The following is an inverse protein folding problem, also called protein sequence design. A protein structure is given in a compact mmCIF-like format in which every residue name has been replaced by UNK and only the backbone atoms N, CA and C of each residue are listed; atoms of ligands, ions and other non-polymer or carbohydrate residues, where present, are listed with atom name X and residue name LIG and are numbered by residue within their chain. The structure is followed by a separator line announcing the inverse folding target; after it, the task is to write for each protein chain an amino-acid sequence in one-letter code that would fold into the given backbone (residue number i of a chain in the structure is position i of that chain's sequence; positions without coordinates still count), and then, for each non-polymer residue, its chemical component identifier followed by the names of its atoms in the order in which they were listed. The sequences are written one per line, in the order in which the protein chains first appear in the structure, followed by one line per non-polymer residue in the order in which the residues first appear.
data_IF_962850770703
#
_entry.id   IF_962850770703
#
_cell.length_a   1.000
_cell.length_b   1.000
_cell.length_c   1.000
_cell.angle_alpha   90.00
_cell.angle_beta   90.00
_cell.angle_gamma   90.00
#
_symmetry.space_group_name_H-M   'P 1'
#
loop_
_entity.id
_entity.type
_entity.pdbx_description
1 polymer ?
#
# COMPACT_ATOMS: atom_id res chain seq x y z
N UNK A 1 -22.59 -14.99 -8.78
CA UNK A 1 -23.09 -16.01 -8.47
C UNK A 1 -21.71 -16.63 -8.53
N UNK A 2 -20.43 -16.48 -8.02
CA UNK A 2 -19.26 -17.16 -8.14
C UNK A 2 -18.27 -16.69 -7.28
N UNK A 3 -19.18 -17.21 -5.65
CA UNK A 3 -17.98 -16.36 -5.06
C UNK A 3 -17.33 -17.58 -4.04
N UNK A 4 -17.25 -18.82 -4.21
CA UNK A 4 -17.01 -19.77 -3.92
C UNK A 4 -15.29 -20.60 -4.96
N UNK A 5 -14.61 -20.67 -3.98
CA UNK A 5 -13.86 -21.46 -4.22
C UNK A 5 -12.00 -21.19 -3.98
N UNK A 6 -12.18 -21.96 -2.82
CA UNK A 6 -10.59 -23.25 -2.57
C UNK A 6 -10.79 -23.24 -1.46
N UNK A 7 -11.22 -24.36 -0.96
CA UNK A 7 -11.43 -25.47 -0.17
C UNK A 7 -10.29 -26.13 0.68
N UNK A 8 -9.15 -25.53 1.43
CA UNK A 8 -8.36 -26.63 2.15
C UNK A 8 -8.79 -26.61 3.63
N UNK A 9 -9.17 -27.57 4.40
CA UNK A 9 -9.57 -27.51 5.67
C UNK A 9 -10.50 -26.86 6.01
N UNK A 10 -11.83 -26.41 5.72
CA UNK A 10 -12.72 -25.74 6.16
C UNK A 10 -12.66 -24.30 5.99
N UNK A 11 -11.49 -23.34 5.70
CA UNK A 11 -11.40 -22.27 5.23
C UNK A 11 -12.27 -21.49 3.76
N UNK A 12 -13.31 -21.25 4.35
CA UNK A 12 -14.07 -20.37 2.87
C UNK A 12 -13.03 -19.24 2.83
N UNK A 13 -12.84 -19.18 1.67
CA UNK A 13 -12.07 -17.77 1.22
C UNK A 13 -12.84 -17.21 0.46
N UNK A 14 -13.03 -15.80 1.13
CA UNK A 14 -13.73 -14.38 0.40
C UNK A 14 -12.85 -13.85 -0.11
N UNK A 15 -13.18 -13.40 -1.56
CA UNK A 15 -12.72 -11.84 -1.63
C UNK A 15 -12.13 -11.08 -1.34
N UNK A 16 -11.62 -10.37 -1.24
CA UNK A 16 -11.06 -8.75 -0.91
C UNK A 16 -12.50 -7.85 -0.84
N UNK A 17 -13.13 -8.03 0.60
CA UNK A 17 -13.71 -6.83 0.32
C UNK A 17 -13.95 -5.46 -0.19
N UNK A 18 -12.75 -4.79 -0.89
CA UNK A 18 -12.58 -3.92 -1.45
C UNK A 18 -12.96 -3.73 -3.11
N UNK A 19 -12.19 -5.35 -3.10
CA UNK A 19 -13.20 -5.58 -4.56
C UNK A 19 -14.36 -6.26 -4.86
N UNK A 20 -15.06 -6.86 -4.01
CA UNK A 20 -16.51 -6.84 -4.02
C UNK A 20 -17.49 -5.33 -4.12
N UNK A 21 -16.84 -4.82 -3.57
CA UNK A 21 -17.17 -2.85 -3.18
C UNK A 21 -16.99 -2.40 -4.66
N UNK A 22 -15.89 -2.79 -5.52
CA UNK A 22 -15.74 -1.96 -6.53
C UNK A 22 -16.04 -2.65 -7.83
N UNK A 23 -16.06 -4.18 -7.70
CA UNK A 23 -17.23 -4.84 -8.72
C UNK A 23 -18.12 -4.43 -8.65
N UNK A 24 -19.33 -4.21 -7.26
CA UNK A 24 -20.48 -3.81 -7.05
C UNK A 24 -20.86 -2.47 -7.79
N UNK A 25 -19.94 -1.39 -8.48
CA UNK A 25 -20.07 0.09 -8.29
C UNK A 25 -20.77 0.18 -10.31
N UNK A 26 -21.40 0.78 -9.66
CA UNK A 26 -21.96 1.33 -11.33
C UNK A 26 -21.21 2.59 -11.80
N UNK A 27 -21.03 3.05 -13.44
CA UNK A 27 -20.05 3.81 -13.84
C UNK A 27 -20.73 5.03 -13.15
N UNK A 28 -22.27 5.55 -12.61
CA UNK A 28 -22.12 6.43 -12.05
C UNK A 28 -21.99 6.76 -10.65
N UNK A 29 -21.37 5.81 -10.12
CA UNK A 29 -20.98 5.56 -8.57
C UNK A 29 -19.46 6.79 -7.93
N UNK A 30 -20.12 7.46 -7.21
CA UNK A 30 -18.59 7.78 -6.72
C UNK A 30 -18.10 7.21 -5.92
N UNK A 31 -16.99 6.80 -6.07
CA UNK A 31 -16.28 5.62 -5.26
C UNK A 31 -14.94 6.50 -4.25
N UNK A 32 -15.21 6.28 -3.21
CA UNK A 32 -14.27 6.77 -2.33
C UNK A 32 -13.41 5.37 -1.71
N UNK A 33 -13.85 4.15 -2.45
CA UNK A 33 -13.34 2.85 -1.77
C UNK A 33 -11.73 2.64 -2.17
N UNK A 34 -11.74 2.59 -3.34
CA UNK A 34 -10.13 2.22 -4.09
C UNK A 34 -9.28 2.74 -3.50
N UNK A 35 -7.80 2.26 -3.32
CA UNK A 35 -7.07 3.37 -3.42
C UNK A 35 -6.45 3.72 -4.44
N UNK A 36 -6.66 4.35 -5.33
CA UNK A 36 -6.55 4.38 -6.64
C UNK A 36 -5.75 5.81 -7.18
N UNK A 37 -4.81 5.67 -7.23
CA UNK A 37 -4.04 7.24 -7.51
C UNK A 37 -4.75 7.75 -8.99
N UNK A 38 -4.84 9.22 -8.91
CA UNK A 38 -5.39 10.22 -9.70
C UNK A 38 -5.28 9.68 -11.31
N UNK A 39 -5.88 9.26 -12.05
CA UNK A 39 -5.56 9.25 -13.35
C UNK A 39 -4.50 10.12 -14.69
N UNK A 40 -5.14 11.44 -13.96
CA UNK A 40 -4.71 12.93 -14.53
C UNK A 40 -3.19 13.02 -14.22
N UNK A 41 -2.89 12.77 -13.29
CA UNK A 41 -1.60 12.57 -12.65
C UNK A 41 -0.88 11.61 -13.29
N UNK A 42 -1.14 10.49 -14.32
CA UNK A 42 -0.23 9.73 -15.03
C UNK A 42 0.83 10.27 -15.98
N UNK A 43 1.85 10.20 -16.19
CA UNK A 43 2.72 10.67 -16.64
C UNK A 43 2.75 10.00 -17.96
N UNK A 44 1.77 10.02 -18.98
CA UNK A 44 1.15 9.24 -19.97
C UNK A 44 2.24 9.99 -21.28
N UNK A 45 2.53 11.09 -21.18
CA UNK A 45 3.81 11.40 -22.62
C UNK A 45 5.04 11.38 -22.19
N UNK A 46 5.44 10.54 -21.44
CA UNK A 46 6.58 10.69 -21.55
C UNK A 46 6.92 8.98 -20.92
N UNK A 47 5.57 7.86 -20.45
CA UNK A 47 6.08 6.70 -20.93
C UNK A 47 5.58 6.44 -21.72
N UNK A 48 4.77 7.45 -23.00
CA UNK A 48 4.53 7.15 -24.81
C UNK A 48 5.93 7.07 -25.05
N UNK A 49 6.82 8.14 -24.58
CA UNK A 49 8.23 8.28 -25.73
C UNK A 49 9.02 7.13 -24.81
N UNK A 50 9.07 6.99 -23.66
CA UNK A 50 9.72 6.20 -23.25
C UNK A 50 9.31 4.61 -24.27
N UNK A 51 8.11 3.95 -24.19
CA UNK A 51 7.88 3.18 -24.93
C UNK A 51 8.21 2.91 -26.50
N UNK A 52 8.45 4.22 -27.09
CA UNK A 52 8.53 3.99 -28.41
C UNK A 52 10.34 4.18 -28.55
N UNK A 53 10.83 4.38 -27.17
CA UNK A 53 12.54 3.93 -27.12
C UNK A 53 12.82 2.46 -27.02
N UNK A 54 12.02 1.90 -25.75
CA UNK A 54 12.20 0.82 -25.36
C UNK A 54 12.01 -0.53 -26.59
N UNK A 55 10.87 -0.33 -27.21
CA UNK A 55 10.66 -0.95 -28.80
C UNK A 55 11.56 -1.18 -30.08
N UNK A 56 12.65 -0.29 -29.77
CA UNK A 56 13.81 -0.17 -30.52
C UNK A 56 14.50 -1.44 -30.12
N UNK A 57 15.01 -2.27 -28.69
CA UNK A 57 15.63 -2.82 -28.44
C UNK A 57 14.20 -4.43 -28.12
N UNK A 58 14.60 -5.48 -29.20
CA UNK A 58 13.80 -6.68 -29.10
C UNK A 58 13.94 -7.31 -27.72
N UNK A 59 14.96 -7.18 -27.31
CA UNK A 59 15.43 -7.80 -25.75
C UNK A 59 13.91 -7.69 -24.92
N UNK A 60 13.56 -6.40 -24.76
CA UNK A 60 12.10 -5.57 -24.48
C UNK A 60 10.76 -6.77 -24.31
N UNK A 61 10.72 -7.84 -25.06
CA UNK A 61 9.93 -9.19 -25.13
C UNK A 61 10.42 -10.35 -24.59
N UNK A 62 11.59 -10.45 -24.45
CA UNK A 62 12.75 -11.74 -24.63
C UNK A 62 12.57 -12.07 -22.69
N UNK A 63 12.70 -13.10 -22.16
CA UNK A 63 12.93 -13.33 -20.76
C UNK A 63 14.27 -12.69 -20.22
N UNK A 64 14.29 -12.17 -19.05
CA UNK A 64 14.97 -11.69 -18.43
C UNK A 64 15.51 -12.30 -17.22
N UNK A 65 16.43 -11.79 -16.24
CA UNK A 65 16.83 -12.38 -15.29
C UNK A 65 15.88 -11.86 -14.38
N UNK A 66 15.47 -13.64 -13.40
CA UNK A 66 14.44 -12.93 -12.29
C UNK A 66 14.83 -12.65 -10.97
N UNK A 67 16.02 -11.64 -10.98
CA UNK A 67 16.23 -10.61 -10.09
C UNK A 67 15.38 -9.48 -10.99
N UNK A 68 15.63 -8.90 -11.91
CA UNK A 68 15.48 -8.05 -12.69
C UNK A 68 16.26 -7.34 -13.31
N UNK A 69 16.19 -6.60 -14.16
CA UNK A 69 17.24 -5.81 -14.74
C UNK A 69 17.73 -5.18 -14.58
N UNK A 70 19.29 -4.80 -14.03
CA UNK A 70 20.74 -4.45 -13.87
C UNK A 70 20.15 -2.40 -13.46
N UNK A 71 19.78 -2.25 -14.54
CA UNK A 71 19.87 -0.95 -15.08
C UNK A 71 18.71 -0.20 -13.82
N UNK A 72 17.48 -0.95 -13.82
CA UNK A 72 16.76 -0.66 -13.12
C UNK A 72 16.71 -0.87 -11.46
N UNK A 73 17.53 -1.63 -11.31
CA UNK A 73 17.94 -2.08 -9.39
C UNK A 73 18.68 -1.06 -9.29
N UNK A 74 19.72 -0.34 -10.45
CA UNK A 74 20.87 0.55 -9.62
C UNK A 74 20.30 1.91 -9.45
N UNK A 75 19.30 2.14 -10.09
CA UNK A 75 17.80 2.72 -10.01
C UNK A 75 17.60 3.41 -8.68
N UNK A 76 17.13 2.11 -8.38
CA UNK A 76 16.16 2.07 -7.18
C UNK A 76 17.04 1.53 -6.32
N UNK A 77 18.79 1.52 -6.12
CA UNK A 77 19.47 1.10 -5.40
C UNK A 77 19.69 2.88 -4.95
N UNK A 78 20.17 3.83 -5.98
CA UNK A 78 20.21 5.23 -5.73
C UNK A 78 19.29 5.95 -4.90
N UNK A 79 17.98 5.28 -5.83
CA UNK A 79 16.67 6.27 -4.44
C UNK A 79 16.90 5.80 -3.01
N UNK A 80 17.21 5.02 -2.55
CA UNK A 80 17.38 4.53 -1.36
C UNK A 80 18.44 5.40 -0.99
N UNK A 81 19.86 5.09 -1.06
CA UNK A 81 20.84 5.85 -0.60
C UNK A 81 21.05 7.38 -0.98
N UNK A 82 20.43 7.95 -1.93
CA UNK A 82 19.97 9.80 -1.97
C UNK A 82 18.94 10.23 -1.40
N UNK A 83 17.73 9.32 -1.78
CA UNK A 83 16.62 9.80 -0.90
C UNK A 83 16.16 9.37 0.58
N UNK A 84 16.16 8.17 0.83
CA UNK A 84 16.25 7.71 1.98
C UNK A 84 17.60 7.38 2.90
N UNK A 85 18.61 7.91 2.51
CA UNK A 85 19.82 8.36 3.23
C UNK A 85 20.36 6.72 3.96
N UNK A 86 19.60 6.02 3.23
CA UNK A 86 19.86 4.44 3.10
C UNK A 86 20.94 3.33 1.83
N UNK A 87 21.88 3.65 2.26
CA UNK A 87 23.22 2.88 1.45
C UNK A 87 22.71 1.63 0.84
N UNK A 88 22.51 1.26 0.03
CA UNK A 88 22.08 0.42 -1.06
C UNK A 88 22.38 -0.14 -2.25
N UNK A 89 22.83 -1.32 -2.46
CA UNK A 89 23.46 -1.52 -3.77
C UNK A 89 22.47 -2.31 -4.68
N UNK A 90 22.42 -2.27 -5.99
CA UNK A 90 21.62 -2.91 -6.74
C UNK A 90 21.60 -4.87 -6.28
N UNK A 91 22.51 -5.35 -5.73
CA UNK A 91 22.67 -6.70 -5.16
C UNK A 91 21.26 -6.79 -4.31
N UNK A 92 20.97 -5.67 -3.57
CA UNK A 92 20.08 -6.07 -2.34
C UNK A 92 19.03 -5.83 -3.21
N UNK A 93 18.59 -6.09 -4.42
CA UNK A 93 17.06 -5.19 -4.76
C UNK A 93 16.74 -5.96 -5.89
N UNK A 94 15.75 -6.97 -5.64
CA UNK A 94 14.97 -8.03 -6.00
C UNK A 94 13.35 -6.91 -6.53
N UNK A 95 13.04 -7.08 -7.83
CA UNK A 95 11.91 -6.33 -8.74
C UNK A 95 10.93 -7.61 -8.59
N UNK A 96 9.13 -7.14 -8.53
CA UNK A 96 8.73 -7.82 -8.15
C UNK A 96 7.65 -7.14 -8.93
N UNK A 97 6.36 -8.28 -8.78
CA UNK A 97 5.22 -7.51 -10.13
C UNK A 97 4.61 -7.25 -8.97
N UNK A 98 4.66 -6.00 -8.37
CA UNK A 98 3.92 -4.55 -6.77
C UNK A 98 4.60 -5.89 -5.92
N UNK A 99 4.04 -4.92 -4.84
CA UNK A 99 4.27 -5.48 -3.84
C UNK A 99 3.35 -6.37 -3.32
N UNK A 100 2.59 -6.82 -3.69
CA UNK A 100 1.63 -8.07 -3.18
C UNK A 100 2.33 -8.98 -3.70
N UNK A 101 3.04 -8.93 -4.99
CA UNK A 101 3.83 -10.22 -4.92
C UNK A 101 4.73 -10.14 -4.06
N UNK A 102 5.53 -9.43 -3.91
CA UNK A 102 6.55 -9.21 -2.72
C UNK A 102 6.44 -10.21 -1.33
N UNK A 103 5.15 -9.92 -0.97
CA UNK A 103 4.38 -10.57 0.30
C UNK A 103 4.65 -12.31 0.34
N UNK A 104 4.28 -12.48 -0.61
CA UNK A 104 3.89 -14.03 -1.42
C UNK A 104 5.52 -14.67 -1.53
N UNK A 105 6.64 -14.02 -2.13
CA UNK A 105 7.73 -14.45 -2.22
C UNK A 105 8.25 -14.40 -0.57
N UNK A 106 8.41 -13.79 0.13
CA UNK A 106 8.90 -13.36 1.36
C UNK A 106 8.13 -14.17 2.35
N UNK A 107 6.92 -14.48 2.13
CA UNK A 107 6.04 -15.72 2.85
C UNK A 107 6.77 -17.04 2.30
N UNK A 108 7.12 -17.15 1.84
CA UNK A 108 7.07 -18.48 0.92
C UNK A 108 8.38 -18.60 1.08
N UNK A 109 9.58 -18.18 1.40
CA UNK A 109 10.85 -17.77 1.56
C UNK A 109 11.13 -17.98 2.92
N UNK A 110 10.54 -18.16 4.17
CA UNK A 110 10.81 -17.99 5.31
C UNK A 110 9.76 -18.60 6.25
N UNK A 111 10.26 -19.49 7.09
CA UNK A 111 9.70 -20.52 8.05
C UNK A 111 9.81 -19.90 9.10
N UNK A 112 7.98 -18.90 8.86
CA UNK A 112 7.26 -18.45 10.07
C UNK A 112 5.76 -18.67 9.95
N UNK A 113 5.57 -19.12 11.13
CA UNK A 113 4.00 -19.23 11.06
C UNK A 113 2.99 -18.06 11.61
N UNK A 114 3.99 -17.02 11.95
CA UNK A 114 3.07 -16.03 13.13
C UNK A 114 3.58 -15.01 12.19
N UNK A 115 2.87 -13.99 12.32
CA UNK A 115 2.36 -12.31 12.03
C UNK A 115 2.34 -11.59 12.83
N UNK A 116 2.89 -10.60 13.04
CA UNK A 116 2.42 -9.10 14.19
C UNK A 116 1.96 -8.36 13.02
N UNK A 117 0.84 -7.56 12.99
CA UNK A 117 0.36 -6.49 12.35
C UNK A 117 -0.25 -5.48 13.46
N UNK A 118 0.43 -4.57 13.32
CA UNK A 118 -0.30 -2.88 13.57
C UNK A 118 -1.74 -3.14 13.54
N UNK A 119 -2.93 -3.00 14.52
CA UNK A 119 -4.01 -2.70 14.14
C UNK A 119 -5.19 -1.43 14.26
N UNK A 120 -5.60 -0.95 13.23
CA UNK A 120 -5.89 -1.24 12.01
C UNK A 120 -4.59 -2.16 11.20
N UNK A 121 -4.95 -2.81 10.00
CA UNK A 121 -4.07 -3.17 9.35
C UNK A 121 -4.31 -3.40 7.71
N UNK A 122 -3.57 -3.71 6.82
CA UNK A 122 -3.75 -3.21 5.49
C UNK A 122 -4.11 -4.69 4.61
N UNK A 123 -5.25 -4.37 4.38
CA UNK A 123 -6.51 -5.89 4.12
C UNK A 123 -5.73 -6.49 2.96
N UNK A 124 -4.96 -6.27 1.90
CA UNK A 124 -4.13 -7.00 0.92
C UNK A 124 -3.06 -7.68 2.18
N UNK A 125 -2.50 -6.99 2.73
CA UNK A 125 -1.32 -7.96 3.75
C UNK A 125 -2.15 -9.20 4.50
N UNK A 126 -2.78 -8.75 5.05
CA UNK A 126 -3.91 -9.58 5.54
C UNK A 126 -4.34 -10.63 4.99
N UNK A 127 -5.04 -10.05 4.19
CA UNK A 127 -5.69 -11.42 2.97
C UNK A 127 -4.59 -12.36 2.21
N UNK A 128 -3.13 -12.04 2.03
CA UNK A 128 -2.17 -12.69 1.59
C UNK A 128 -1.73 -13.57 2.72
N UNK A 129 -1.67 -13.14 3.85
CA UNK A 129 -1.30 -13.90 5.24
C UNK A 129 -2.03 -14.95 5.28
N UNK A 130 -3.42 -14.69 5.22
CA UNK A 130 -4.54 -15.85 5.74
C UNK A 130 -4.58 -16.49 4.25
N UNK A 131 -4.07 -16.55 3.20
CA UNK A 131 -4.29 -17.37 1.62
C UNK A 131 -2.87 -18.58 1.92
N UNK A 132 -1.67 -17.62 3.08
CA UNK A 132 -0.73 -18.82 3.10
C UNK A 132 -1.14 -19.41 4.66
N UNK A 133 -1.85 -19.23 5.42
CA UNK A 133 -2.07 -19.77 6.31
C UNK A 133 -1.35 -19.49 7.40
N UNK A 134 -1.05 -18.08 7.49
CA UNK A 134 -0.53 -17.52 8.38
C UNK A 134 -1.58 -17.33 9.94
N UNK A 135 -0.94 -17.60 11.18
CA UNK A 135 -1.38 -16.78 12.10
C UNK A 135 -1.07 -15.72 12.45
N UNK A 136 -2.13 -14.66 12.13
CA UNK A 136 -2.15 -13.25 12.55
C UNK A 136 -2.34 -12.46 14.11
N UNK A 137 -1.75 -11.65 14.52
CA UNK A 137 -1.96 -11.54 15.99
C UNK A 137 -1.53 -9.73 16.05
N UNK A 138 -2.38 -9.16 16.47
CA UNK A 138 -2.51 -7.55 16.25
C UNK A 138 -1.73 -7.37 17.59
N UNK A 139 -1.48 -6.28 17.56
CA UNK A 139 -0.81 -5.13 18.30
C UNK A 139 -1.43 -3.40 17.97
N UNK A 140 -1.84 -2.72 18.78
CA UNK A 140 -1.95 -1.19 19.18
C UNK A 140 -0.85 -0.09 19.92
N UNK A 141 -0.19 -0.86 21.01
CA UNK A 141 0.64 -0.16 21.52
C UNK A 141 2.00 -0.62 21.70
N UNK A 142 3.55 -0.24 21.40
CA UNK A 142 4.52 -0.57 21.61
C UNK A 142 4.61 -1.61 22.70
N UNK A 143 4.36 -1.56 24.42
CA UNK A 143 4.31 -2.39 25.33
C UNK A 143 3.52 -3.62 24.65
N UNK A 144 2.70 -3.84 23.87
CA UNK A 144 1.87 -4.92 23.72
C UNK A 144 2.77 -5.72 22.29
N UNK A 145 3.56 -5.03 21.78
CA UNK A 145 5.02 -5.46 20.71
C UNK A 145 5.49 -5.98 21.43
N UNK A 146 6.15 -5.42 22.39
CA UNK A 146 7.24 -6.17 23.06
C UNK A 146 6.94 -7.26 23.69
N UNK A 147 5.95 -7.89 24.22
CA UNK A 147 5.73 -9.30 24.96
C UNK A 147 5.22 -9.92 23.60
N UNK A 148 4.92 -9.78 22.37
CA UNK A 148 4.54 -10.61 21.05
C UNK A 148 5.67 -11.37 20.12
N UNK A 149 6.75 -10.35 20.48
CA UNK A 149 8.12 -10.08 19.47
C UNK A 149 8.66 -11.14 20.09
N UNK A 150 8.99 -12.68 18.96
CA UNK A 150 10.18 -13.22 19.14
C UNK A 150 11.06 -13.85 17.71
N UNK A 151 11.98 -14.86 17.91
CA UNK A 151 12.70 -15.17 17.00
C UNK A 151 11.57 -15.59 15.85
N UNK A 152 10.77 -16.50 16.12
CA UNK A 152 10.17 -17.43 15.02
C UNK A 152 8.56 -16.56 14.61
N UNK A 153 8.80 -15.43 14.64
CA UNK A 153 7.65 -14.51 13.99
C UNK A 153 7.92 -13.38 13.18
N UNK A 154 7.09 -12.74 12.32
CA UNK A 154 7.20 -11.62 11.57
C UNK A 154 6.54 -10.31 11.80
N UNK A 155 7.25 -9.41 12.20
CA UNK A 155 6.64 -8.12 12.23
C UNK A 155 6.32 -7.82 10.99
N UNK A 156 5.10 -7.43 10.57
CA UNK A 156 4.58 -6.13 9.24
C UNK A 156 4.04 -5.40 9.80
N UNK A 157 5.22 -3.71 9.24
CA UNK A 157 4.01 -2.70 9.27
C UNK A 157 4.65 -1.65 8.28
N UNK A 158 3.84 -1.05 8.39
CA UNK A 158 3.41 0.17 7.68
C UNK A 158 4.53 1.66 7.92
N UNK A 159 5.32 2.36 8.15
CA UNK A 159 6.04 2.73 8.85
C UNK A 159 5.51 4.61 8.16
N UNK A 160 5.02 4.78 7.35
CA UNK A 160 4.78 5.68 6.46
C UNK A 160 2.62 6.23 6.00
N UNK A 161 2.15 6.91 6.56
CA UNK A 161 0.71 7.08 5.68
C UNK A 161 0.34 5.82 6.55
N UNK A 162 0.01 4.87 7.11
CA UNK A 162 -0.47 3.52 6.95
C UNK A 162 -2.48 3.45 6.89
N UNK A 163 -2.24 2.76 6.18
CA UNK A 163 -3.35 1.91 5.05
C UNK A 163 -4.02 0.83 6.17
N UNK A 164 -5.14 0.88 6.69
CA UNK A 164 -6.14 2.68 6.71
C UNK A 164 -6.00 4.17 7.56
N UNK A 165 -5.15 3.97 8.53
CA UNK A 165 -5.25 4.70 9.70
C UNK A 165 -4.28 6.14 9.32
N UNK A 166 -3.69 6.22 8.33
CA UNK A 166 -2.79 7.29 7.63
C UNK A 166 -1.71 7.67 8.53
N UNK A 167 -1.76 7.03 10.24
CA UNK A 167 -0.78 6.99 10.95
C UNK A 167 0.63 7.35 9.93
N UNK A 168 1.76 8.12 10.81
CA UNK A 168 3.09 8.00 10.32
C UNK A 168 4.03 8.39 11.49
N UNK A 169 5.37 6.85 11.90
CA UNK A 169 5.98 6.82 12.93
C UNK A 169 6.70 8.03 12.99
N UNK A 170 7.40 8.17 14.05
CA UNK A 170 7.95 9.31 14.36
C UNK A 170 9.52 8.70 14.57
N UNK A 171 10.55 9.10 14.26
CA UNK A 171 12.05 8.55 14.45
C UNK A 171 12.05 7.85 15.97
N UNK A 172 11.41 8.39 17.18
CA UNK A 172 11.84 7.71 18.14
C UNK A 172 10.98 6.22 18.26
N UNK A 173 9.84 6.02 17.48
CA UNK A 173 8.53 4.94 17.34
C UNK A 173 9.12 4.23 16.43
N UNK A 174 10.17 4.51 15.01
CA UNK A 174 11.23 3.87 14.34
C UNK A 174 12.26 3.15 15.25
N UNK A 175 12.78 3.81 16.20
CA UNK A 175 13.78 3.26 16.98
C UNK A 175 13.31 2.14 17.74
N UNK A 176 12.07 2.78 18.42
CA UNK A 176 11.94 1.75 19.58
C UNK A 176 11.15 0.38 19.08
N UNK A 177 10.97 0.09 17.89
CA UNK A 177 10.57 -0.97 16.99
C UNK A 177 11.70 -1.94 16.77
N UNK A 178 13.09 -0.99 16.05
CA UNK A 178 14.24 -1.21 15.53
C UNK A 178 14.73 -1.90 17.02
N UNK A 179 14.87 -1.61 18.02
CA UNK A 179 15.38 -2.31 19.25
C UNK A 179 14.26 -3.35 19.60
N UNK A 180 13.19 -3.34 19.40
CA UNK A 180 12.62 -4.26 19.96
C UNK A 180 12.75 -5.76 18.72
N UNK A 181 12.95 -5.15 17.83
CA UNK A 181 13.03 -6.51 16.69
C UNK A 181 14.35 -6.91 16.48
N UNK A 182 15.93 -6.02 17.28
CA UNK A 182 16.89 -6.71 17.55
C UNK A 182 17.08 -7.38 18.68
N UNK A 183 16.53 -7.08 19.92
CA UNK A 183 16.62 -7.75 20.66
C UNK A 183 15.70 -9.26 21.14
N UNK A 184 15.26 -9.41 20.38
CA UNK A 184 14.25 -10.53 19.55
C UNK A 184 14.73 -11.68 18.76
N UNK A 185 15.46 -11.08 18.05
CA UNK A 185 15.72 -11.47 16.40
C UNK A 185 14.81 -11.82 15.33
N UNK A 186 13.80 -10.93 15.62
CA UNK A 186 12.65 -11.29 15.18
C UNK A 186 12.78 -10.74 13.28
N UNK A 187 11.96 -11.07 12.27
CA UNK A 187 11.92 -10.37 11.10
C UNK A 187 11.05 -9.47 10.67
N UNK A 188 11.22 -7.94 9.87
CA UNK A 188 10.45 -7.13 9.76
C UNK A 188 10.53 -7.15 8.48
N UNK A 189 8.71 -7.22 8.07
CA UNK A 189 8.62 -6.52 6.44
C UNK A 189 7.82 -5.52 6.79
N UNK A 190 8.84 -4.36 5.95
CA UNK A 190 8.28 -3.02 6.00
C UNK A 190 7.95 -2.69 4.96
N UNK A 191 6.47 -1.98 4.74
CA UNK A 191 5.67 -1.66 3.46
C UNK A 191 5.81 -0.23 3.14
N UNK A 192 6.33 0.15 2.39
CA UNK A 192 6.97 1.77 2.16
C UNK A 192 6.31 2.13 0.92
N UNK A 193 5.68 1.59 0.18
CA UNK A 193 4.31 1.81 -0.92
C UNK A 193 3.73 3.45 -0.70
N UNK A 194 3.86 4.46 0.33
CA UNK A 194 3.46 5.39 0.48
C UNK A 194 4.65 6.38 0.58
N UNK A 195 5.56 5.87 1.22
CA UNK A 195 7.10 6.53 2.09
C UNK A 195 6.85 8.19 0.86
N UNK A 196 6.66 7.97 0.02
CA UNK A 196 7.24 9.16 -1.12
C UNK A 196 5.88 10.18 -1.18
N UNK A 197 5.19 9.68 -0.58
CA UNK A 197 3.79 10.90 -0.52
C UNK A 197 3.34 11.75 0.69
N UNK A 198 4.50 12.78 0.69
CA UNK A 198 4.27 13.53 1.89
C UNK A 198 4.09 14.64 1.10
N UNK A 199 3.05 15.81 1.69
CA UNK A 199 2.60 16.85 1.25
C UNK A 199 3.66 17.86 1.65
N UNK A 200 4.93 17.74 2.72
CA UNK A 200 5.87 19.20 2.34
C UNK A 200 6.86 18.17 1.76
N UNK A 201 6.88 16.86 0.90
CA UNK A 201 8.38 16.30 0.49
C UNK A 201 9.21 16.11 1.70
N UNK A 202 8.82 15.99 2.56
CA UNK A 202 9.72 15.63 3.95
C UNK A 202 9.78 13.77 3.77
N UNK A 203 10.97 13.17 3.01
CA UNK A 203 10.95 12.22 3.48
C UNK A 203 11.62 11.30 4.52
N UNK A 204 11.33 10.40 5.07
CA UNK A 204 12.18 9.98 6.23
C UNK A 204 12.64 8.09 6.05
N UNK A 205 13.94 8.22 6.49
CA UNK A 205 14.58 6.96 6.52
C UNK A 205 13.38 5.84 6.99
N UNK A 206 13.20 4.38 6.35
CA UNK A 206 12.80 3.71 6.94
C UNK A 206 13.63 2.84 8.05
N UNK A 207 12.53 2.28 8.73
CA UNK A 207 12.95 1.07 10.02
C UNK A 207 13.92 0.22 9.58
N UNK A 208 14.11 -0.62 7.84
CA UNK A 208 14.55 -1.14 7.87
C UNK A 208 15.86 -0.66 7.45
N UNK A 209 16.45 0.68 7.57
CA UNK A 209 17.49 1.20 7.79
C UNK A 209 18.08 0.73 9.18
N UNK A 210 17.59 1.30 9.99
CA UNK A 210 17.87 0.78 11.80
C UNK A 210 18.39 -0.68 12.22
N UNK A 211 17.32 -1.64 11.24
CA UNK A 211 17.42 -2.82 11.66
C UNK A 211 17.35 -3.81 10.31
N UNK A 212 18.63 -4.70 10.02
CA UNK A 212 19.13 -5.09 8.78
C UNK A 212 18.54 -6.65 8.67
N UNK A 213 17.60 -7.14 9.56
CA UNK A 213 17.14 -8.44 9.25
C UNK A 213 15.60 -8.06 9.16
N UNK A 214 15.57 -7.17 7.96
CA UNK A 214 14.22 -6.37 7.22
C UNK A 214 14.38 -6.68 5.41
N UNK A 215 12.84 -6.72 5.32
CA UNK A 215 12.56 -6.49 3.70
C UNK A 215 11.89 -5.32 3.74
N UNK A 216 12.04 -4.37 2.81
CA UNK A 216 11.31 -3.19 2.80
C UNK A 216 10.97 -3.36 1.23
N UNK A 217 10.05 -3.13 1.16
CA UNK A 217 8.47 -3.13 0.29
C UNK A 217 8.62 -1.72 -0.53
N UNK A 218 8.86 -1.49 -1.98
CA UNK A 218 8.76 -0.44 -2.59
C UNK A 218 7.43 -0.83 -3.68
N UNK A 219 7.32 0.73 -4.03
CA UNK A 219 6.47 0.33 -5.45
C UNK A 219 6.07 1.60 -6.29
N UNK A 220 5.96 1.41 -7.45
CA UNK A 220 5.90 2.52 -8.51
C UNK A 220 4.29 2.38 -8.47
N UNK A 221 3.34 2.17 -8.11
CA UNK A 221 1.64 1.98 -8.25
C UNK A 221 1.39 3.32 -7.64
N UNK A 222 2.08 4.13 -6.73
CA UNK A 222 1.14 5.03 -6.47
C UNK A 222 2.54 6.42 -6.79
N UNK A 223 3.47 6.31 -7.19
CA UNK A 223 4.58 7.74 -7.64
C UNK A 223 4.90 7.30 -9.26
N UNK A 224 3.94 6.19 -9.70
CA UNK A 224 3.81 6.75 -11.66
C UNK A 224 2.52 6.04 -12.11
N UNK A 225 2.58 4.53 -12.06
CA UNK A 225 1.19 4.40 -12.74
C UNK A 225 0.86 2.75 -11.91
N UNK A 226 -0.55 2.58 -11.37
CA UNK A 226 -0.30 0.95 -10.59
C UNK A 226 -0.65 0.01 -11.97
N UNK A 227 -1.39 0.13 -13.19
CA UNK A 227 -1.30 -0.53 -13.92
C UNK A 227 0.54 -1.31 -14.66
N UNK A 228 1.18 -0.79 -14.37
CA UNK A 228 2.64 -1.17 -14.54
C UNK A 228 3.05 -2.41 -13.56
N UNK A 229 1.92 -2.76 -13.02
CA UNK A 229 2.72 -3.89 -11.83
C UNK A 229 3.99 -3.93 -11.27
N UNK A 230 4.88 -2.67 -11.13
CA UNK A 230 5.84 -3.15 -10.90
C UNK A 230 6.43 -2.44 -9.26
N UNK A 231 6.85 -3.39 -8.60
CA UNK A 231 7.67 -3.29 -7.06
C UNK A 231 9.12 -3.72 -6.88
N UNK A 232 9.42 -4.01 -5.89
CA UNK A 232 10.76 -4.39 -5.09
C UNK A 232 10.95 -4.81 -3.52
N UNK A 233 11.45 -5.64 -3.90
CA UNK A 233 12.00 -6.13 -2.19
C UNK A 233 13.70 -5.55 -2.38
N UNK A 234 13.91 -4.85 -0.97
CA UNK A 234 14.99 -4.17 -0.49
C UNK A 234 15.33 -5.14 0.87
N UNK A 235 16.32 -5.72 0.16
CA UNK A 235 17.30 -6.94 1.75
C UNK A 235 18.13 -6.28 1.91
N UNK A 236 19.23 -7.66 2.64
CA UNK A 236 20.70 -7.82 2.48
C UNK A 236 20.58 -8.92 1.07
N UNK A 237 21.82 -8.95 0.64
CA UNK A 237 22.33 -9.51 -0.96
C UNK A 237 21.96 -11.38 -0.10
N UNK A 238 22.78 -11.18 0.81
CA UNK A 238 22.74 -12.84 1.41
C UNK A 238 21.04 -13.51 1.40
N UNK A 239 19.92 -12.79 1.21
CA UNK A 239 18.97 -12.99 1.36
C UNK A 239 18.36 -13.37 0.09
N UNK A 240 18.99 -12.52 -1.15
CA UNK A 240 18.76 -12.31 -2.29
C UNK A 240 17.77 -13.74 -3.22
N UNK A 241 18.89 -15.14 -2.65
CA UNK A 241 18.99 -15.99 -3.98
C UNK A 241 17.86 -16.93 -3.19
N UNK A 242 17.00 -16.99 -1.40
CA UNK A 242 15.95 -17.71 -1.09
C UNK A 242 14.90 -16.74 -1.92
N UNK A 243 14.73 -15.62 -1.79
CA UNK A 243 13.85 -14.99 -2.56
C UNK A 243 13.79 -15.00 -3.73
N UNK A 244 14.61 -15.31 -4.67
CA UNK A 244 14.95 -15.77 -6.22
C UNK A 244 14.24 -17.40 -6.17
N UNK A 245 14.27 -18.33 -4.90
CA UNK A 245 13.74 -19.47 -5.79
C UNK A 245 12.10 -19.36 -5.39
N UNK A 246 11.08 -18.20 -4.67
CA UNK A 246 10.22 -18.56 -5.07
C UNK A 246 10.05 -17.67 -5.35
N UNK A 247 10.44 -16.63 -6.13
CA UNK A 247 10.61 -15.59 -7.35
C UNK A 247 10.18 -16.65 -8.33
N UNK A 248 11.16 -17.15 -8.96
CA UNK A 248 10.74 -18.69 -9.87
C UNK A 248 10.04 -19.40 -9.88
N UNK A 249 9.56 -19.66 -8.96
CA UNK A 249 8.23 -20.77 -9.11
C UNK A 249 6.86 -20.01 -8.69
N UNK A 250 6.87 -18.42 -8.95
CA UNK A 250 5.63 -18.28 -9.06
C UNK A 250 5.48 -16.95 -10.87
N UNK A 251 6.19 -16.78 -11.36
CA UNK A 251 6.52 -16.03 -12.40
C UNK A 251 7.71 -15.60 -13.02
N UNK A 252 8.40 -16.44 -12.71
CA UNK A 252 10.44 -16.59 -13.24
C UNK A 252 10.89 -15.39 -13.05
N UNK A 253 10.02 -14.10 -13.72
CA UNK A 253 10.47 -12.68 -13.51
C UNK A 253 9.16 -11.57 -14.24
N UNK A 254 9.11 -10.75 -13.42
CA UNK A 254 8.62 -9.88 -13.53
C UNK A 254 8.39 -9.05 -15.04
N UNK A 255 7.87 -8.72 -16.02
CA UNK A 255 7.77 -8.47 -17.61
C UNK A 255 8.74 -7.60 -17.42
N UNK A 256 9.26 -7.94 -18.89
CA UNK A 256 10.83 -7.16 -18.82
C UNK A 256 10.64 -5.82 -19.72
N UNK A 257 9.37 -5.52 -20.73
CA UNK A 257 8.95 -4.62 -20.89
C UNK A 257 8.39 -3.30 -20.00
N UNK A 258 8.05 -3.93 -19.01
CA UNK A 258 7.36 -2.75 -18.11
C UNK A 258 8.70 -2.66 -17.42
N UNK A 259 9.69 -3.19 -16.94
CA UNK A 259 11.07 -3.18 -16.77
C UNK A 259 11.49 -1.98 -16.98
N UNK A 260 12.07 -2.59 -18.53
CA UNK A 260 12.80 -1.29 -19.85
C UNK A 260 11.62 0.02 -19.75
N UNK A 261 10.45 -0.23 -19.59
CA UNK A 261 9.61 1.30 -19.65
C UNK A 261 9.81 2.18 -18.77
N UNK A 262 9.94 1.51 -17.33
CA UNK A 262 10.22 2.41 -16.23
C UNK A 262 11.81 2.74 -16.11
N UNK A 263 12.86 1.70 -16.52
CA UNK A 263 13.98 2.30 -16.79
C UNK A 263 14.08 3.26 -17.35
N UNK A 264 13.86 3.56 -18.68
CA UNK A 264 13.63 4.00 -19.43
C UNK A 264 13.23 5.80 -19.32
N UNK A 265 11.70 5.53 -18.62
CA UNK A 265 11.43 6.90 -17.60
C UNK A 265 12.35 7.44 -16.83
N UNK A 266 12.71 6.78 -15.81
CA UNK A 266 14.07 7.13 -15.13
C UNK A 266 14.97 7.23 -15.67
N UNK A 267 15.53 7.16 -16.81
CA UNK A 267 16.83 7.70 -17.99
C UNK A 267 16.09 9.35 -18.05
N UNK A 268 14.95 9.77 -18.99
CA UNK A 268 14.41 10.70 -19.48
C UNK A 268 13.76 11.45 -18.71
N UNK A 269 13.67 11.28 -17.38
CA UNK A 269 12.62 12.03 -16.32
C UNK A 269 13.03 12.44 -14.65
N UNK A 270 13.08 12.73 -14.25
CA UNK A 270 13.06 13.26 -12.81
C UNK A 270 11.75 12.87 -12.00
N UNK A 271 11.84 11.71 -11.24
CA UNK A 271 10.78 11.23 -10.70
C UNK A 271 10.01 12.06 -9.34
N UNK A 272 11.44 12.54 -9.11
CA UNK A 272 10.94 13.14 -7.40
C UNK A 272 9.92 14.69 -8.27
N UNK A 273 10.44 15.22 -9.40
CA UNK A 273 9.58 16.48 -9.53
C UNK A 273 8.42 15.88 -9.84
N UNK A 274 7.70 14.96 -10.75
CA UNK A 274 6.54 14.23 -10.75
C UNK A 274 6.36 13.85 -9.26
N UNK A 275 6.68 12.97 -8.39
CA UNK A 275 6.16 12.94 -7.04
C UNK A 275 5.71 14.15 -6.44
N UNK A 276 6.54 15.29 -6.49
CA UNK A 276 6.18 16.36 -6.04
C UNK A 276 5.04 17.52 -6.53
N UNK A 277 4.49 16.66 -7.73
CA UNK A 277 3.06 17.37 -8.12
C UNK A 277 2.05 16.50 -8.02
N UNK A 278 2.37 15.22 -7.59
CA UNK A 278 1.48 14.21 -7.32
C UNK A 278 1.13 15.02 -5.63
N UNK A 279 1.94 15.10 -4.74
CA UNK A 279 1.70 15.63 -3.29
C UNK A 279 1.04 16.81 -3.25
N UNK A 280 1.53 17.85 -4.19
CA UNK A 280 0.96 19.29 -4.62
C UNK A 280 -0.60 18.69 -4.45
N UNK A 281 -1.05 18.02 -5.46
CA UNK A 281 -2.25 17.78 -6.16
C UNK A 281 -2.82 16.84 -5.04
N UNK A 282 -2.35 16.15 -4.20
CA UNK A 282 -3.38 15.31 -3.72
C UNK A 282 -3.65 16.21 -1.83
N UNK A 283 -2.62 17.17 -1.98
CA UNK A 283 -2.78 17.74 -0.70
C UNK A 283 -3.96 18.97 -1.53
N UNK A 284 -4.34 19.09 -1.69
CA UNK A 284 -5.19 20.41 -2.09
C UNK A 284 -6.75 19.78 -2.45
N UNK A 285 -6.30 18.22 -2.81
CA UNK A 285 -7.90 16.92 -2.80
C UNK A 285 -8.49 16.81 -1.54
N UNK A 286 -6.83 16.59 -0.51
CA UNK A 286 -7.48 16.46 0.85
C UNK A 286 -7.81 17.37 1.59
N UNK A 287 -7.79 18.57 1.55
CA UNK A 287 -7.81 19.96 2.18
C UNK A 287 -9.19 19.95 1.67
N UNK A 288 -9.52 20.27 0.58
CA UNK A 288 -11.15 19.76 -0.31
C UNK A 288 -12.30 19.17 1.01
N UNK A 289 -11.82 17.80 0.06
CA UNK A 289 -12.09 16.87 1.43
C UNK A 289 -12.63 16.74 2.64
N UNK A 290 -11.58 17.36 3.49
CA UNK A 290 -11.29 17.94 4.85
C UNK A 290 -12.83 18.93 5.10
N UNK A 291 -12.74 20.02 4.03
CA UNK A 291 -13.46 20.66 4.31
C UNK A 291 -15.18 20.41 4.10
N UNK A 292 -15.51 19.38 2.90
CA UNK A 292 -16.57 19.16 3.10
C UNK A 292 -16.93 18.34 4.02
N UNK A 293 -16.08 17.42 4.64
CA UNK A 293 -16.94 16.72 5.74
C UNK A 293 -16.61 17.92 7.23
N UNK A 294 -15.88 18.48 7.06
CA UNK A 294 -16.01 19.10 8.16
C UNK A 294 -17.37 20.39 7.93
N UNK A 295 -18.21 20.39 7.31
CA UNK A 295 -19.06 21.72 6.60
C UNK A 295 -20.21 20.58 6.52
N UNK A 296 -20.20 19.29 6.10
CA UNK A 296 -21.36 18.34 5.80
C UNK A 296 -21.89 17.41 6.54
N UNK A 297 -20.77 17.09 7.73
CA UNK A 297 -20.35 15.42 8.50
C UNK A 297 -19.98 16.14 9.35
N UNK A 298 -20.11 17.24 10.31
CA UNK A 298 -19.30 17.41 11.57
C UNK A 298 -19.25 16.56 12.66
N UNK A 299 -20.06 15.40 12.71
CA UNK A 299 -20.44 14.23 13.52
C UNK A 299 -19.06 13.35 12.91
N UNK A 300 -18.58 13.66 11.78
CA UNK A 300 -17.26 12.38 11.45
C UNK A 300 -15.96 13.23 11.93
N UNK A 301 -15.13 12.28 13.22
CA UNK A 301 -14.02 12.58 13.37
C UNK A 301 -13.13 12.15 12.58
N UNK A 302 -11.73 12.90 12.52
CA UNK A 302 -10.58 12.63 11.52
C UNK A 302 -9.56 13.43 11.95
N UNK A 303 -8.44 12.67 12.05
CA UNK A 303 -6.94 13.42 11.98
C UNK A 303 -7.22 13.58 10.66
N UNK A 304 -6.46 15.04 10.50
CA UNK A 304 -5.91 15.28 8.66
C UNK A 304 -4.85 15.05 8.46
N UNK A 305 -4.84 13.99 7.45
CA UNK A 305 -3.36 13.25 7.34
C UNK A 305 -2.10 14.66 6.69
N UNK A 306 -1.39 14.07 6.70
CA UNK A 306 -0.13 14.74 6.32
C UNK A 306 0.82 14.28 5.15
N UNK A 307 0.15 13.43 4.35
CA UNK A 307 0.45 12.51 3.13
C UNK A 307 -0.45 11.14 2.80
N UNK A 308 -0.17 10.53 2.12
CA UNK A 308 -1.03 9.05 1.92
C UNK A 308 -2.17 9.32 0.35
N UNK A 309 -2.86 8.84 0.50
CA UNK A 309 -4.23 8.86 -0.43
C UNK A 309 -5.94 8.72 -0.04
N UNK A 310 -5.69 9.09 1.69
CA UNK A 310 -6.76 8.18 2.25
C UNK A 310 -6.93 9.66 3.63
N UNK A 311 -8.65 9.61 4.09
CA UNK A 311 -9.02 10.28 4.97
C UNK A 311 -9.42 9.70 5.93
N UNK A 312 -9.02 8.86 7.09
CA UNK A 312 -9.66 8.13 8.28
C UNK A 312 -10.24 8.62 9.41
N UNK A 313 -11.47 8.00 9.80
CA UNK A 313 -12.38 8.76 11.14
C UNK A 313 -13.03 8.01 11.40
N UNK A 314 -13.89 8.26 12.32
CA UNK A 314 -14.73 7.51 13.38
C UNK A 314 -16.41 8.40 12.73
N UNK A 315 -17.50 7.62 12.84
CA UNK A 315 -18.74 8.53 13.08
C UNK A 315 -19.28 8.07 14.19
N UNK A 316 -20.40 8.65 14.23
CA UNK A 316 -21.31 8.01 15.45
C UNK A 316 -22.34 6.92 15.67
N UNK A 317 -21.70 5.85 14.20
CA UNK A 317 -22.65 5.22 14.31
C UNK A 317 -22.15 3.92 13.54
N UNK A 318 -22.30 2.65 13.23
CA UNK A 318 -21.78 1.02 13.00
C UNK A 318 -21.68 1.54 11.33
N UNK A 319 -20.18 2.10 11.16
CA UNK A 319 -19.82 2.07 9.33
C UNK A 319 -19.93 1.07 8.47
N UNK A 320 -20.04 0.19 8.75
CA UNK A 320 -20.14 -1.35 7.94
C UNK A 320 -21.85 -1.03 7.46
N UNK A 321 -23.24 -1.06 8.60
CA UNK A 321 -24.04 -0.68 8.19
C UNK A 321 -24.47 0.67 6.92
N UNK A 322 -23.45 1.75 7.82
CA UNK A 322 -23.49 2.79 7.13
C UNK A 322 -23.00 2.67 5.14
N UNK A 323 -22.06 2.03 5.41
CA UNK A 323 -21.61 2.19 3.65
C UNK A 323 -22.55 1.18 3.13
N UNK A 324 -23.33 -0.09 3.96
CA UNK A 324 -24.21 -0.71 2.88
C UNK A 324 -25.54 0.18 2.51
N UNK A 325 -25.71 1.28 3.05
CA UNK A 325 -26.83 1.90 2.48
C UNK A 325 -26.43 3.04 2.01
N UNK A 326 -25.05 3.56 1.92
CA UNK A 326 -24.33 4.87 0.84
C UNK A 326 -24.37 3.77 -0.08
N UNK A 327 -24.02 2.45 -0.53
CA UNK A 327 -24.00 1.93 -1.97
C UNK A 327 -24.99 1.85 -2.57
N UNK A 328 -26.09 1.92 -1.73
CA UNK A 328 -27.62 1.78 -2.63
C UNK A 328 -27.80 3.29 -3.52
N UNK A 329 -26.71 4.33 -2.55
CA UNK A 329 -27.04 5.43 -3.15
C UNK A 329 -26.30 5.92 -3.84
N UNK A 330 -25.27 5.08 -4.84
CA UNK A 330 -24.26 5.32 -5.47
C UNK A 330 -22.89 5.89 -4.96
N UNK A 331 -22.86 5.84 -3.47
CA UNK A 331 -21.81 5.95 -3.19
C UNK A 331 -20.88 4.69 -2.10
N UNK A 332 -19.44 4.99 -2.42
CA UNK A 332 -18.78 3.61 -1.97
C UNK A 332 -17.47 4.36 -0.87
N UNK A 333 -17.38 3.59 -0.13
CA UNK A 333 -16.16 3.86 1.25
C UNK A 333 -15.83 2.86 1.72
N UNK A 334 -15.03 2.65 2.47
CA UNK A 334 -14.67 1.22 3.03
C UNK A 334 -14.85 1.71 4.38
N UNK A 335 -15.67 0.89 4.87
CA UNK A 335 -15.93 0.67 6.47
C UNK A 335 -14.99 0.04 7.06
N UNK A 336 -14.24 0.05 8.48
CA UNK A 336 -13.23 -0.25 9.09
C UNK A 336 -12.69 -1.39 9.42
N UNK A 337 -14.05 -2.03 9.84
CA UNK A 337 -14.48 -3.43 10.49
C UNK A 337 -13.43 -4.51 9.48
N UNK A 338 -13.12 -4.36 7.99
CA UNK A 338 -12.45 -5.05 7.65
C UNK A 338 -10.86 -4.92 7.13
N UNK A 339 -10.37 -3.84 8.11
CA UNK A 339 -9.05 -3.59 8.46
C UNK A 339 -9.09 -4.16 9.81
N UNK A 340 -9.67 -4.66 10.33
CA UNK A 340 -9.13 -5.38 11.21
C UNK A 340 -9.27 -6.81 11.93
N UNK A 341 -9.03 -7.72 12.25
CA UNK A 341 -8.79 -9.23 12.28
C UNK A 341 -10.14 -9.61 12.71
N UNK A 342 -10.64 -9.26 14.03
CA UNK A 342 -12.27 -9.65 14.28
C UNK A 342 -13.09 -8.14 15.19
N UNK A 343 -12.73 -6.67 14.70
CA UNK A 343 -13.78 -6.25 15.52
C UNK A 343 -14.32 -5.40 14.54
N UNK A 344 -15.82 -5.05 15.09
CA UNK A 344 -16.40 -4.14 15.01
C UNK A 344 -15.96 -2.27 14.51
N UNK A 345 -16.42 -1.68 13.87
CA UNK A 345 -16.06 -0.58 13.84
C UNK A 345 -16.57 0.68 13.69
N UNK A 346 -16.84 1.95 14.28
CA UNK A 346 -17.49 3.24 13.71
C UNK A 346 -16.19 4.46 12.82
N UNK A 347 -15.10 2.91 12.70
CA UNK A 347 -14.21 3.91 11.67
C UNK A 347 -14.18 3.65 10.53
N UNK A 348 -14.52 4.49 9.51
CA UNK A 348 -14.26 4.66 7.87
C UNK A 348 -13.03 5.29 7.19
N UNK A 349 -12.39 4.77 5.99
CA UNK A 349 -11.29 5.06 4.65
C UNK A 349 -11.81 5.84 3.71
N UNK A 350 -11.63 6.73 3.35
CA UNK A 350 -11.93 7.66 1.87
C UNK A 350 -10.66 7.86 1.47
N UNK A 351 -10.70 7.67 -0.15
CA UNK A 351 -9.67 7.83 -0.79
C UNK A 351 -9.86 9.42 -1.23
N UNK A 352 -9.09 10.09 -1.56
CA UNK A 352 -9.25 11.61 -1.57
C UNK A 352 -9.02 11.90 -3.08
N UNK A 353 -8.07 11.13 -3.77
CA UNK A 353 -6.91 10.71 -4.67
C UNK A 353 -7.90 11.13 -6.70
N UNK A 354 -8.53 10.01 -6.32
CA UNK A 354 -9.16 9.49 -7.26
C UNK A 354 -10.19 10.44 -7.94
N UNK A 355 -11.06 10.95 -7.06
CA UNK A 355 -12.55 11.58 -7.35
C UNK A 355 -12.03 13.00 -7.68
N UNK A 356 -13.02 13.86 -8.70
CA UNK A 356 -13.06 15.11 -8.79
C UNK A 356 -13.31 15.80 -7.33
N UNK A 357 -13.22 17.32 -7.70
CA UNK A 357 -13.97 18.22 -6.58
C UNK A 357 -15.09 18.35 -6.53
N UNK A 358 -16.27 18.37 -7.41
CA UNK A 358 -17.42 18.27 -8.05
C UNK A 358 -17.60 16.65 -6.78
N UNK A 359 -17.72 15.34 -7.83
CA UNK A 359 -17.74 14.10 -7.07
C UNK A 359 -17.49 14.47 -5.59
N UNK A 360 -16.46 15.14 -5.18
CA UNK A 360 -15.88 15.05 -3.73
C UNK A 360 -17.11 15.42 -2.80
N UNK A 361 -17.63 16.99 -2.82
CA UNK A 361 -18.95 17.36 -2.52
C UNK A 361 -19.89 16.96 -2.72
N UNK A 362 -20.18 16.45 -3.87
CA UNK A 362 -21.28 15.38 -3.56
C UNK A 362 -21.63 14.24 -3.25
N UNK A 363 -20.64 13.44 -3.41
CA UNK A 363 -20.20 12.21 -2.42
C UNK A 363 -20.77 12.41 -0.80
N UNK A 364 -20.07 13.50 -0.64
CA UNK A 364 -19.95 13.48 0.44
C UNK A 364 -21.37 14.39 1.23
N UNK A 365 -22.10 15.58 0.69
CA UNK A 365 -23.49 15.76 0.80
C UNK A 365 -24.41 14.89 0.56
N UNK A 366 -24.42 13.92 -0.19
CA UNK A 366 -25.44 12.57 -0.48
C UNK A 366 -25.18 11.83 0.86
N UNK A 367 -23.75 11.62 1.49
CA UNK A 367 -23.65 10.40 2.71
C UNK A 367 -24.09 11.36 3.57
N UNK A 368 -24.35 12.79 3.66
CA UNK A 368 -24.90 13.74 4.74
C UNK A 368 -26.29 13.35 4.93
N UNK A 369 -27.23 13.49 4.07
CA UNK A 369 -28.39 12.89 3.75
C UNK A 369 -28.95 11.79 4.40
N UNK A 370 -27.93 10.46 4.21
CA UNK A 370 -28.08 9.29 4.12
C UNK A 370 -27.99 9.06 5.65
N UNK A 371 -26.89 9.24 6.48
CA UNK A 371 -26.49 10.01 7.85
C UNK A 371 -27.97 10.38 8.41
N UNK A 372 -28.60 11.60 8.07
CA UNK A 372 -29.31 12.33 8.84
C UNK A 372 -31.16 10.81 8.80
N UNK A 373 -31.17 10.71 7.46
CA UNK A 373 -32.11 9.69 7.45
C UNK A 373 -31.98 8.51 8.24
N UNK A 374 -30.86 8.22 9.04
CA UNK A 374 -30.38 7.30 9.94
C UNK A 374 -31.12 7.39 11.05
N UNK A 375 -30.44 8.98 11.75
CA UNK A 375 -30.61 9.15 13.03
C UNK A 375 -32.44 9.41 13.55
N UNK A 376 -33.23 9.22 12.57
CA UNK A 376 -35.00 9.85 12.11
C UNK A 376 -35.54 7.96 12.31
#
# INVERSE_FOLDING_TARGET
MYSNIIVKKGIMMKRSYIREILDATEEDTISFAGGLPDKELFPLNELSKASKKVFKNDDCLQYSKSQGIESLREKIASIYTNKLGFKTSKEEILITTGSQQAFDIILKSLNSNQIIVESPSYIGALGAFKMLNKEIIDFKKLKELEKLVNSSNLLYAISDYQNPSTNVYNNKKRKSIANILSENNSTLIEDGAYCFLNFKNKIKAPISKLYSNSYHLGSFSKIVAPGLRLGWIRTKEENINKLLAAKESLDLHTSTFNQMLIDEYLNSNDLFEHISKINDAYNKKMEYMAKCFKKYIPSFKFKKPKGGMFIYGSFNSDSMKLAKKALKDNIAFVPAEVFYINKKSTEARFNFTNESYENIKLGIKKLANIIAKTQN
#
